data_IF_866504301952
#
_entry.id   IF_866504301952
#
_cell.length_a   1.000
_cell.length_b   1.000
_cell.length_c   1.000
_cell.angle_alpha   90.00
_cell.angle_beta   90.00
_cell.angle_gamma   90.00
#
_symmetry.space_group_name_H-M   'P 1'
#
loop_
_entity.id
_entity.type
_entity.pdbx_description
1 polymer ?
#
# COMPACT_ATOMS: atom_id res chain seq x y z
N UNK A 1 -6.47 -27.29 11.49
CA UNK A 1 -6.75 -26.14 11.96
C UNK A 1 -7.05 -25.44 10.80
N UNK A 2 -8.41 -24.72 11.01
CA UNK A 2 -9.26 -23.67 10.36
C UNK A 2 -8.40 -22.58 9.58
N UNK A 3 -8.38 -22.61 8.41
CA UNK A 3 -7.71 -21.86 7.50
C UNK A 3 -8.05 -20.24 7.45
N UNK A 4 -7.24 -19.55 8.31
CA UNK A 4 -7.54 -18.11 8.68
C UNK A 4 -6.32 -17.13 8.25
N UNK A 5 -6.46 -16.14 7.83
CA UNK A 5 -5.56 -14.62 7.44
C UNK A 5 -4.92 -14.26 8.71
N UNK A 6 -3.84 -14.79 8.76
CA UNK A 6 -3.11 -14.79 9.60
C UNK A 6 -2.00 -13.43 9.36
N UNK A 7 -2.37 -12.66 7.95
CA UNK A 7 -2.07 -11.49 7.79
C UNK A 7 -1.93 -10.37 9.33
N UNK A 8 -0.90 -9.33 9.37
CA UNK A 8 -0.61 -8.54 10.54
C UNK A 8 -0.79 -7.41 9.70
N UNK A 9 -2.26 -6.22 9.67
CA UNK A 9 -2.63 -5.00 8.68
C UNK A 9 -1.98 -3.92 9.25
N UNK A 10 -1.15 -3.21 8.38
CA UNK A 10 -0.55 -2.20 8.88
C UNK A 10 -0.24 -0.59 7.88
N UNK A 11 -0.23 -0.02 8.32
CA UNK A 11 -0.43 1.11 7.11
C UNK A 11 1.18 2.44 7.21
N UNK A 12 2.00 2.17 6.10
CA UNK A 12 3.08 2.81 6.19
C UNK A 12 3.07 4.03 5.79
N UNK A 13 3.91 4.83 6.41
CA UNK A 13 4.05 6.05 5.63
C UNK A 13 5.01 5.62 4.65
N UNK A 14 4.48 5.81 3.46
CA UNK A 14 5.60 5.78 2.68
C UNK A 14 6.05 7.17 1.99
N UNK A 15 5.97 8.03 2.13
CA UNK A 15 7.23 9.30 2.01
C UNK A 15 8.20 9.24 2.91
N UNK A 16 7.87 8.32 4.04
CA UNK A 16 9.77 8.39 4.69
C UNK A 16 10.33 7.27 4.25
N UNK A 17 9.76 6.26 3.36
CA UNK A 17 10.22 4.96 3.17
C UNK A 17 10.73 5.07 1.37
N UNK A 18 11.83 4.47 1.20
CA UNK A 18 12.52 4.46 0.07
C UNK A 18 12.10 3.04 -0.72
N UNK A 19 11.36 2.74 -1.34
CA UNK A 19 10.55 1.78 -2.54
C UNK A 19 11.96 1.26 -3.60
N UNK A 20 11.82 0.06 -3.88
CA UNK A 20 13.03 -0.04 -5.04
C UNK A 20 11.81 -1.16 -5.41
N UNK A 21 11.38 -0.98 -6.90
CA UNK A 21 10.55 -2.28 -7.66
C UNK A 21 11.77 -2.68 -9.19
N UNK A 22 11.65 -4.28 -9.15
CA UNK A 22 12.81 -4.29 -9.73
C UNK A 22 11.73 -5.53 -11.23
N UNK A 23 12.14 -4.72 -12.58
CA UNK A 23 11.34 -5.05 -13.44
C UNK A 23 10.48 -3.61 -14.37
N UNK A 24 10.36 -3.93 -14.84
CA UNK A 24 9.66 -2.56 -16.02
C UNK A 24 8.40 -3.16 -16.99
N UNK A 25 7.79 -4.28 -16.73
CA UNK A 25 6.60 -4.22 -17.94
C UNK A 25 5.58 -4.24 -16.93
N UNK A 26 4.20 -5.37 -17.66
CA UNK A 26 3.12 -4.50 -16.85
C UNK A 26 3.11 -4.93 -15.54
N UNK A 27 3.24 -5.77 -14.68
CA UNK A 27 2.98 -6.30 -13.20
C UNK A 27 3.87 -4.81 -12.79
N UNK A 28 5.10 -4.27 -13.01
CA UNK A 28 5.40 -3.16 -12.42
C UNK A 28 4.69 -1.85 -12.74
N UNK A 29 4.71 -1.25 -13.53
CA UNK A 29 3.67 -0.47 -13.64
C UNK A 29 2.57 -0.46 -13.26
N UNK A 30 1.42 -2.08 -13.21
CA UNK A 30 0.59 -2.26 -12.10
C UNK A 30 0.71 -1.85 -10.95
N UNK A 31 1.96 -2.13 -9.99
CA UNK A 31 2.42 -2.04 -8.71
C UNK A 31 2.55 -0.68 -8.58
N UNK A 32 3.25 0.14 -9.26
CA UNK A 32 3.61 1.33 -9.24
C UNK A 32 2.23 1.98 -9.09
N UNK A 33 2.02 1.91 -10.76
CA UNK A 33 0.60 2.57 -10.49
C UNK A 33 -0.02 2.58 -9.11
N UNK A 34 -0.65 1.51 -8.53
CA UNK A 34 -1.56 1.10 -7.15
C UNK A 34 -0.71 1.74 -6.14
N UNK A 35 0.92 1.90 -5.93
CA UNK A 35 1.32 2.47 -4.89
C UNK A 35 1.30 3.84 -4.84
N UNK A 36 1.33 4.46 -6.01
CA UNK A 36 0.63 5.82 -6.50
C UNK A 36 0.06 6.62 -6.43
N UNK A 37 -1.19 6.06 -6.80
CA UNK A 37 -2.69 5.94 -6.41
C UNK A 37 -2.94 6.29 -5.32
N UNK A 38 -2.88 5.39 -4.48
CA UNK A 38 -2.55 5.33 -2.52
C UNK A 38 -1.64 6.44 -2.01
N UNK A 39 -0.02 6.92 -2.43
CA UNK A 39 0.72 7.19 -1.64
C UNK A 39 1.73 7.90 -2.94
N UNK A 40 0.92 8.97 -2.88
CA UNK A 40 1.79 9.60 -4.69
C UNK A 40 2.59 10.32 -4.01
N UNK A 41 3.05 10.72 -3.02
CA UNK A 41 4.13 11.07 -2.18
C UNK A 41 5.58 10.10 -1.72
N UNK A 42 5.30 8.84 -2.48
CA UNK A 42 6.55 7.66 -2.10
C UNK A 42 7.60 7.69 -2.62
N UNK A 43 8.35 7.47 -2.61
CA UNK A 43 9.92 7.62 -2.94
C UNK A 43 10.06 6.49 -3.72
N UNK A 44 10.13 5.93 -5.00
CA UNK A 44 10.28 4.88 -5.61
C UNK A 44 11.53 4.76 -6.83
N UNK A 45 12.12 3.69 -6.65
CA UNK A 45 13.12 3.90 -7.45
C UNK A 45 12.66 2.34 -8.10
N UNK A 46 12.89 2.51 -9.85
CA UNK A 46 12.70 1.71 -10.61
C UNK A 46 14.23 0.86 -11.34
N UNK A 47 14.40 -0.40 -11.90
CA UNK A 47 15.37 -1.08 -11.97
C UNK A 47 14.90 -1.87 -13.18
N UNK A 48 15.23 -1.59 -14.38
CA UNK A 48 15.29 -2.81 -15.55
C UNK A 48 15.77 -1.85 -16.76
N UNK A 49 16.28 -2.70 -17.77
CA UNK A 49 16.46 -2.57 -18.86
C UNK A 49 16.14 -1.83 -19.51
N UNK A 50 14.58 -1.97 -19.53
CA UNK A 50 13.17 -1.26 -20.22
C UNK A 50 12.42 -0.75 -19.35
N UNK A 51 11.49 0.26 -20.24
CA UNK A 51 10.29 0.54 -19.43
C UNK A 51 9.34 0.64 -20.07
N UNK A 52 8.08 0.36 -19.92
CA UNK A 52 6.56 0.92 -20.41
C UNK A 52 6.35 2.02 -20.66
N UNK A 53 5.40 2.25 -21.81
CA UNK A 53 5.17 3.69 -21.85
C UNK A 53 4.55 4.59 -20.32
N UNK A 54 3.13 3.50 -19.76
CA UNK A 54 2.70 4.07 -18.31
C UNK A 54 3.34 4.02 -17.66
N UNK A 55 4.73 3.67 -17.04
CA UNK A 55 5.90 3.56 -16.16
C UNK A 55 6.31 4.92 -16.70
N UNK A 56 6.98 5.33 -17.28
CA UNK A 56 7.24 6.85 -18.29
C UNK A 56 6.61 7.53 -18.03
N UNK A 57 5.46 7.90 -18.17
CA UNK A 57 4.08 8.63 -17.91
C UNK A 57 4.18 9.07 -15.78
N UNK A 58 4.14 8.07 -15.34
CA UNK A 58 4.09 8.12 -13.96
C UNK A 58 5.47 8.68 -13.28
N UNK A 59 6.35 7.87 -13.63
CA UNK A 59 7.68 8.64 -13.38
C UNK A 59 7.67 9.96 -13.62
N UNK A 60 7.01 10.59 -14.87
CA UNK A 60 7.02 12.06 -15.55
C UNK A 60 6.13 13.13 -14.00
N UNK A 61 5.02 12.34 -13.93
CA UNK A 61 4.43 13.16 -13.11
C UNK A 61 4.50 13.30 -11.37
N UNK A 62 5.42 11.56 -11.23
CA UNK A 62 5.35 11.58 -9.59
C UNK A 62 7.29 11.45 -9.15
N UNK A 63 7.10 11.24 -8.03
CA UNK A 63 9.07 11.48 -7.84
C UNK A 63 9.28 9.56 -7.51
N UNK A 64 9.64 9.14 -9.01
CA UNK A 64 10.22 8.28 -9.49
C UNK A 64 10.72 8.24 -10.23
N UNK A 65 12.27 7.35 -9.72
CA UNK A 65 13.40 7.45 -10.46
C UNK A 65 13.57 6.29 -11.22
N UNK A 66 14.15 6.38 -12.70
CA UNK A 66 14.12 5.47 -13.33
C UNK A 66 15.53 5.24 -13.65
N UNK A 67 15.86 4.01 -13.55
CA UNK A 67 17.33 2.89 -13.98
C UNK A 67 17.43 1.93 -14.89
N UNK A 68 18.03 2.89 -15.82
CA UNK A 68 18.32 1.62 -17.27
C UNK A 68 19.34 0.49 -16.99
N UNK A 69 19.28 -0.24 -16.27
CA UNK A 69 19.84 -1.63 -16.26
C UNK A 69 19.55 -3.01 -15.28
N UNK A 70 20.27 -3.86 -15.75
CA UNK A 70 19.77 -4.88 -15.03
C UNK A 70 19.82 -5.02 -13.42
N UNK A 71 19.12 -5.90 -12.83
CA UNK A 71 19.20 -6.26 -11.48
C UNK A 71 20.84 -6.32 -10.48
N UNK A 72 21.32 -5.82 -9.95
CA UNK A 72 23.05 -5.77 -9.11
C UNK A 72 22.18 -5.09 -7.63
N UNK A 73 22.69 -6.12 -7.06
CA UNK A 73 22.43 -5.88 -4.87
C UNK A 73 23.01 -4.61 -4.62
N UNK A 74 23.78 -4.26 -5.39
CA UNK A 74 24.07 -2.26 -5.12
C UNK A 74 22.45 -1.53 -4.71
N UNK A 75 21.61 -1.88 -5.63
CA UNK A 75 20.64 -1.01 -5.48
C UNK A 75 19.51 -1.33 -4.39
N UNK A 76 20.02 -2.46 -3.14
CA UNK A 76 19.19 -2.67 -1.98
C UNK A 76 19.71 -1.74 -1.14
N UNK A 77 20.74 -0.63 -1.64
CA UNK A 77 21.53 0.12 -0.61
C UNK A 77 20.61 1.38 0.05
N UNK A 78 19.68 1.45 1.31
CA UNK A 78 19.68 2.67 1.74
C UNK A 78 17.82 2.24 1.46
N UNK A 79 17.28 1.01 0.91
CA UNK A 79 15.94 0.55 0.46
C UNK A 79 15.26 -0.07 2.02
N UNK A 80 14.02 0.05 1.69
CA UNK A 80 13.10 -0.38 3.03
C UNK A 80 12.10 -1.04 2.83
N UNK A 81 11.75 -1.44 1.36
CA UNK A 81 10.47 -1.66 0.92
C UNK A 81 10.86 -2.43 -0.83
N UNK A 82 11.15 -3.79 -1.56
CA UNK A 82 11.44 -4.31 -2.65
C UNK A 82 10.30 -4.80 -2.98
N UNK A 83 10.19 -4.61 -4.61
CA UNK A 83 8.98 -5.46 -5.08
C UNK A 83 9.91 -5.92 -6.20
N UNK A 84 9.95 -7.18 -6.28
CA UNK A 84 10.44 -7.76 -7.42
C UNK A 84 9.22 -8.66 -8.50
N UNK A 85 9.34 -7.95 -10.12
CA UNK A 85 8.09 -8.14 -11.16
C UNK A 85 8.56 -8.41 -12.10
N UNK A 86 10.04 -8.87 -12.52
CA UNK A 86 10.85 -9.62 -13.08
C UNK A 86 9.95 -10.53 -13.77
N UNK A 87 9.68 -11.16 -15.48
CA UNK A 87 9.71 -12.35 -15.79
C UNK A 87 10.88 -13.43 -15.95
N UNK A 88 11.75 -12.96 -15.37
CA UNK A 88 12.89 -14.41 -15.00
C UNK A 88 12.87 -14.60 -13.54
N UNK A 89 12.48 -15.60 -13.15
CA UNK A 89 12.21 -16.46 -11.86
C UNK A 89 13.18 -16.42 -10.91
N UNK A 90 14.09 -16.43 -11.65
CA UNK A 90 15.77 -16.60 -11.00
C UNK A 90 16.38 -15.44 -10.08
N UNK A 91 15.83 -13.82 -11.16
CA UNK A 91 16.39 -12.75 -10.69
C UNK A 91 15.43 -12.07 -9.63
N UNK A 92 14.12 -12.62 -9.59
CA UNK A 92 13.35 -12.42 -8.33
C UNK A 92 13.72 -13.09 -7.09
N UNK A 93 14.31 -14.58 -7.58
CA UNK A 93 14.52 -15.38 -6.17
C UNK A 93 15.91 -14.57 -5.66
N UNK A 94 16.72 -14.91 -6.42
CA UNK A 94 17.84 -13.55 -6.07
C UNK A 94 17.74 -11.82 -5.04
N UNK A 95 17.03 -11.20 -6.13
CA UNK A 95 16.51 -10.01 -5.48
C UNK A 95 15.65 -10.60 -3.55
N UNK A 96 14.91 -11.79 -3.54
CA UNK A 96 14.36 -12.10 -2.20
C UNK A 96 15.14 -12.46 -1.19
N UNK A 97 16.38 -13.43 -1.81
CA UNK A 97 17.36 -13.82 -1.14
C UNK A 97 18.40 -12.57 -0.55
N UNK A 98 18.78 -11.28 -1.34
CA UNK A 98 19.16 -10.37 -1.06
C UNK A 98 19.10 -9.78 -0.11
N UNK A 99 17.72 -9.41 0.13
CA UNK A 99 16.95 -8.85 0.41
C UNK A 99 16.68 -9.31 1.98
N UNK A 100 16.42 -10.44 2.19
CA UNK A 100 16.26 -11.42 3.51
C UNK A 100 17.76 -11.02 3.95
N UNK A 101 18.54 -11.35 3.41
CA UNK A 101 20.12 -10.93 4.11
C UNK A 101 20.47 -9.63 4.20
N UNK A 102 19.63 -8.89 3.82
CA UNK A 102 19.78 -7.39 4.39
C UNK A 102 18.47 -7.08 5.60
N UNK A 103 18.06 -7.72 5.78
CA UNK A 103 16.83 -7.11 6.51
C UNK A 103 15.56 -6.31 6.07
N UNK A 104 15.20 -6.53 4.74
CA UNK A 104 14.19 -5.69 3.60
C UNK A 104 13.42 -6.20 3.63
N UNK A 105 12.26 -5.57 3.75
CA UNK A 105 10.67 -6.39 3.23
C UNK A 105 10.85 -6.44 1.74
N UNK A 106 10.42 -7.99 1.60
CA UNK A 106 10.02 -8.34 -0.27
C UNK A 106 8.72 -8.28 -0.51
N UNK A 107 8.59 -8.12 -1.57
CA UNK A 107 7.00 -9.01 -2.41
C UNK A 107 7.54 -9.30 -3.40
N UNK A 108 7.74 -10.38 -3.71
CA UNK A 108 7.93 -11.28 -5.14
C UNK A 108 6.76 -11.43 -5.68
N UNK A 109 6.19 -10.52 -7.15
CA UNK A 109 4.74 -10.83 -7.55
C UNK A 109 4.75 -12.30 -8.09
N UNK A 110 3.30 -12.64 -7.38
CA UNK A 110 2.79 -13.90 -7.63
C UNK A 110 3.51 -14.74 -7.19
N UNK A 111 4.32 -14.96 -6.59
CA UNK A 111 4.70 -15.78 -5.80
C UNK A 111 4.79 -15.70 -4.20
N UNK A 112 3.92 -16.29 -3.17
CA UNK A 112 3.43 -16.17 -2.20
C UNK A 112 4.59 -16.59 -1.38
N UNK A 113 5.29 -17.60 -0.99
CA UNK A 113 6.20 -17.87 -0.35
C UNK A 113 7.57 -16.94 -0.11
N UNK A 114 7.73 -16.18 -1.34
CA UNK A 114 8.62 -14.88 -1.40
C UNK A 114 7.79 -13.75 -1.48
N UNK A 115 7.18 -13.52 -0.21
CA UNK A 115 6.25 -12.63 0.18
C UNK A 115 6.33 -12.02 1.64
N UNK A 116 6.93 -10.93 2.05
CA UNK A 116 6.57 -10.30 3.61
C UNK A 116 5.18 -9.77 3.84
N UNK A 117 4.83 -9.17 2.71
CA UNK A 117 3.71 -8.26 2.88
C UNK A 117 3.04 -8.59 1.60
N UNK A 118 1.70 -8.09 1.18
CA UNK A 118 0.98 -8.01 -0.24
C UNK A 118 0.02 -7.06 -0.34
N UNK A 119 0.62 -6.58 -1.51
CA UNK A 119 -0.13 -5.00 -1.57
C UNK A 119 -1.74 -5.45 -2.58
N UNK A 120 -2.34 -5.24 -1.33
CA UNK A 120 -3.99 -5.68 -1.73
C UNK A 120 -4.79 -4.14 -1.97
N UNK A 121 -6.09 -4.70 -2.15
CA UNK A 121 -7.18 -3.44 -2.43
C UNK A 121 -6.97 -2.48 -1.53
N UNK A 122 -7.30 -1.19 -2.31
CA UNK A 122 -7.23 -0.01 -1.51
C UNK A 122 -8.29 0.66 -1.52
N UNK A 123 -8.95 1.46 -0.51
CA UNK A 123 -10.38 2.58 -0.83
C UNK A 123 -9.66 3.54 -0.18
N UNK A 124 -9.64 4.48 -1.01
CA UNK A 124 -9.18 6.36 -0.09
C UNK A 124 -10.23 7.15 -0.51
N UNK A 125 -10.19 7.63 0.35
CA UNK A 125 -11.38 8.56 0.68
C UNK A 125 -10.83 9.81 2.04
N UNK A 126 -10.55 10.51 1.34
CA UNK A 126 -9.54 11.85 2.10
C UNK A 126 -8.79 11.14 2.88
N UNK A 127 -8.74 11.55 4.31
CA UNK A 127 -8.11 10.65 5.09
C UNK A 127 -8.44 9.42 5.46
N UNK A 128 -9.68 8.95 5.08
CA UNK A 128 -9.84 7.29 5.05
C UNK A 128 -9.53 6.55 4.39
N UNK A 129 -8.57 5.63 5.28
CA UNK A 129 -8.37 4.09 4.19
C UNK A 129 -8.51 2.87 4.48
N UNK A 130 -9.15 2.54 3.68
CA UNK A 130 -9.21 0.39 3.82
C UNK A 130 -8.56 -0.23 3.20
N UNK A 131 -7.86 -0.56 3.56
CA UNK A 131 -6.72 -2.09 3.21
C UNK A 131 -7.57 -3.73 3.42
N UNK A 132 -7.87 -3.86 1.73
CA UNK A 132 -8.91 -5.41 1.51
C UNK A 132 -7.40 -6.41 1.35
N UNK A 133 -7.23 -7.32 2.65
CA UNK A 133 -6.60 -8.25 2.29
C UNK A 133 -7.25 -9.66 2.20
N UNK A 134 -7.43 -10.73 1.06
CA UNK A 134 -7.75 -11.88 1.16
C UNK A 134 -6.96 -12.99 1.37
N UNK A 135 -5.96 -12.89 1.85
CA UNK A 135 -4.17 -13.52 2.30
C UNK A 135 -4.03 -14.38 0.59
N UNK A 136 -4.37 -13.64 -0.32
CA UNK A 136 -4.07 -14.66 -1.52
C UNK A 136 -4.95 -15.30 -2.14
N UNK A 137 -5.81 -15.58 -1.80
CA UNK A 137 -6.62 -16.67 -1.71
C UNK A 137 -8.10 -16.15 -3.52
N UNK A 138 -7.99 -14.64 -3.11
CA UNK A 138 -9.23 -14.42 -3.79
C UNK A 138 -8.76 -13.25 -4.33
N UNK A 139 -7.97 -12.87 -5.64
CA UNK A 139 -7.87 -11.00 -6.15
C UNK A 139 -8.98 -10.52 -6.54
N UNK A 140 -9.96 -11.58 -6.73
CA UNK A 140 -11.22 -11.14 -7.24
C UNK A 140 -12.53 -10.28 -6.46
N UNK A 141 -12.44 -11.25 -5.27
CA UNK A 141 -13.26 -11.16 -4.13
C UNK A 141 -12.68 -9.36 -3.27
N UNK A 142 -11.27 -9.39 -3.66
CA UNK A 142 -10.62 -8.43 -2.96
C UNK A 142 -11.09 -7.18 -3.31
N UNK A 143 -11.07 -7.46 -5.59
CA UNK A 143 -11.35 -6.26 -6.28
C UNK A 143 -12.80 -5.80 -5.56
N UNK A 144 -13.66 -6.67 -5.70
CA UNK A 144 -14.82 -6.81 -5.33
C UNK A 144 -15.57 -5.65 -3.87
N UNK A 145 -14.84 -6.27 -3.31
CA UNK A 145 -14.88 -5.59 -1.74
C UNK A 145 -14.72 -3.90 -2.23
N UNK A 146 -13.37 -3.97 -2.50
CA UNK A 146 -12.92 -2.75 -3.11
C UNK A 146 -13.92 -1.96 -3.45
N UNK A 147 -14.58 -2.27 -4.63
CA UNK A 147 -15.82 -1.58 -5.20
C UNK A 147 -16.92 -1.38 -4.64
N UNK A 148 -17.19 -2.33 -3.49
CA UNK A 148 -18.63 -1.91 -2.79
C UNK A 148 -17.75 -0.88 -1.52
N UNK A 149 -16.73 -0.86 -0.99
CA UNK A 149 -16.43 -0.09 -0.38
C UNK A 149 -16.03 1.38 -1.12
N UNK A 150 -16.05 1.60 -2.01
CA UNK A 150 -16.06 2.53 -2.67
C UNK A 150 -17.24 3.68 -3.10
N UNK A 151 -18.11 2.62 -3.16
CA UNK A 151 -19.95 2.93 -3.68
C UNK A 151 -20.22 3.45 -2.42
N UNK A 152 -20.05 2.28 -0.81
CA UNK A 152 -21.27 2.67 0.53
C UNK A 152 -20.29 4.08 1.06
N UNK A 153 -18.97 3.91 1.03
CA UNK A 153 -18.35 4.87 1.90
C UNK A 153 -18.53 6.58 1.00
N UNK A 154 -19.42 7.20 1.66
CA UNK A 154 -19.75 9.04 1.04
C UNK A 154 -18.04 10.13 0.67
N UNK A 155 -18.44 10.35 -0.14
CA UNK A 155 -17.52 11.56 -0.55
C UNK A 155 -17.33 12.70 0.15
N UNK A 156 -18.28 12.82 1.60
CA UNK A 156 -18.13 13.66 2.32
C UNK A 156 -17.38 13.02 3.87
N UNK A 157 -17.02 12.00 3.43
CA UNK A 157 -16.72 10.98 5.01
C UNK A 157 -15.49 12.15 5.57
N UNK A 158 -14.89 12.24 4.61
CA UNK A 158 -13.45 13.45 4.77
C UNK A 158 -13.86 14.43 6.01
N UNK A 159 -14.45 15.40 5.39
CA UNK A 159 -15.58 16.22 6.41
C UNK A 159 -16.12 16.20 7.54
N UNK A 160 -16.27 14.92 7.83
CA UNK A 160 -16.58 14.31 8.79
C UNK A 160 -15.56 14.14 10.22
N UNK A 161 -14.37 13.16 9.42
CA UNK A 161 -13.48 13.22 10.03
C UNK A 161 -12.29 14.23 10.68
N UNK A 162 -12.49 15.62 9.86
CA UNK A 162 -11.96 16.60 10.16
C UNK A 162 -12.85 17.57 11.26
N UNK A 163 -13.69 17.45 10.71
CA UNK A 163 -15.05 18.08 11.83
C UNK A 163 -14.64 17.54 13.28
N UNK A 164 -15.10 15.78 13.67
CA UNK A 164 -14.66 15.23 14.72
C UNK A 164 -13.10 15.43 15.12
N UNK A 165 -12.09 15.74 14.42
CA UNK A 165 -10.99 15.99 14.95
C UNK A 165 -10.94 17.61 15.58
N UNK A 166 -11.43 18.49 14.82
CA UNK A 166 -11.46 19.94 15.27
C UNK A 166 -12.87 19.84 16.59
N UNK A 167 -14.14 19.07 16.57
CA UNK A 167 -14.47 18.97 17.99
C UNK A 167 -14.06 18.26 19.11
N UNK A 168 -12.80 17.24 19.04
CA UNK A 168 -11.83 16.74 19.76
C UNK A 168 -11.02 17.86 20.34
N UNK A 169 -10.47 19.07 19.97
CA UNK A 169 -9.87 20.01 20.70
C UNK A 169 -10.66 21.04 21.25
N UNK A 170 -12.15 21.19 21.08
CA UNK A 170 -12.64 21.68 21.88
C UNK A 170 -13.33 21.45 23.03
N UNK A 171 -13.14 19.89 23.54
CA UNK A 171 -13.72 19.30 24.48
C UNK A 171 -12.82 19.57 25.62
N UNK A 172 -13.31 19.57 26.40
CA UNK A 172 -12.65 20.01 28.03
C UNK A 172 -12.83 18.63 28.68
N UNK A 173 -11.39 18.48 29.54
CA UNK A 173 -11.43 17.34 29.99
C UNK A 173 -10.43 16.20 30.01
N UNK A 174 -10.10 15.09 30.99
CA UNK A 174 -9.12 13.96 30.45
C UNK A 174 -9.37 13.31 29.38
N UNK A 175 -8.88 12.33 29.51
CA UNK A 175 -8.57 11.81 28.05
C UNK A 175 -9.97 10.87 27.44
N UNK A 176 -10.49 10.17 28.62
CA UNK A 176 -11.47 9.11 28.94
C UNK A 176 -12.91 10.08 28.97
N UNK A 177 -12.64 10.83 29.30
CA UNK A 177 -13.84 11.96 28.77
C UNK A 177 -14.35 12.56 27.70
N UNK A 178 -13.01 12.71 27.03
CA UNK A 178 -12.96 13.60 25.32
C UNK A 178 -13.58 11.89 24.74
N UNK A 179 -12.94 10.75 24.70
CA UNK A 179 -13.52 9.70 24.18
C UNK A 179 -14.73 9.41 24.34
N UNK A 180 -15.13 9.21 25.76
CA UNK A 180 -16.57 9.26 25.84
C UNK A 180 -17.40 10.39 24.95
N UNK A 181 -17.39 11.44 25.23
CA UNK A 181 -18.23 12.52 24.20
C UNK A 181 -18.40 11.44 22.92
N UNK A 182 -16.98 11.36 22.07
CA UNK A 182 -16.81 11.57 20.90
C UNK A 182 -17.80 10.18 20.66
N UNK A 183 -17.45 9.06 21.61
CA UNK A 183 -18.44 8.14 21.16
C UNK A 183 -20.01 8.21 21.07
N UNK A 184 -20.29 9.22 21.92
CA UNK A 184 -22.02 9.64 22.06
C UNK A 184 -22.44 10.07 20.67
N UNK A 185 -21.17 11.25 20.54
CA UNK A 185 -21.86 11.63 18.94
C UNK A 185 -21.52 10.66 18.13
N UNK A 186 -20.51 9.65 17.52
CA UNK A 186 -20.78 9.21 16.72
C UNK A 186 -21.53 7.84 16.83
N UNK A 187 -22.29 7.87 17.83
CA UNK A 187 -23.00 6.63 18.22
C UNK A 187 -23.87 6.21 16.76
N UNK A 188 -24.78 7.07 16.38
CA UNK A 188 -25.17 6.87 14.95
C UNK A 188 -24.62 6.55 13.66
N UNK A 189 -23.14 6.93 13.32
CA UNK A 189 -22.92 5.96 12.28
C UNK A 189 -22.83 4.73 12.26
N UNK A 190 -22.99 4.16 13.48
CA UNK A 190 -22.86 2.65 13.60
C UNK A 190 -23.90 2.12 13.61
N UNK A 191 -25.61 2.64 13.96
CA UNK A 191 -26.49 2.04 14.61
C UNK A 191 -27.12 1.56 13.16
N UNK A 192 -27.48 0.46 12.86
CA UNK A 192 -28.33 -0.01 11.92
C UNK A 192 -29.86 0.87 12.36
N UNK A 193 -30.49 1.28 10.72
CA UNK A 193 -32.00 1.40 10.75
C UNK A 193 -32.17 0.51 10.74
#
# INVERSE_FOLDING_TARGET
MESRNNLYPIFLKAKALHVLIIGGGNVAEEKLHFLLKSSPDAKVTIVSPMFREGTLALANSFDVELIYDTYNNSYLKGKHLVIATTDIPEVNVEVYNDCKARHILVNVADNPPYCDFYMGGIVTKGHVKIAISTNGQSPTTAKRLRQFFEDVIPENVDDLVQNLNEFRKTIKGDFEQKVQTLNEFTKGLISKK
#
